data_IF_433602225450
#
_entry.id   IF_433602225450
#
_cell.length_a   1.000
_cell.length_b   1.000
_cell.length_c   1.000
_cell.angle_alpha   90.00
_cell.angle_beta   90.00
_cell.angle_gamma   90.00
#
_symmetry.space_group_name_H-M   'P 1'
#
loop_
_entity.id
_entity.type
_entity.pdbx_description
1 polymer ?
#
# COMPACT_ATOMS: atom_id res chain seq x y z
N UNK A 1 -16.78 20.12 17.41
CA UNK A 1 -16.85 21.77 16.97
C UNK A 1 -15.95 21.39 15.95
N UNK A 2 -16.34 20.42 14.83
CA UNK A 2 -15.64 20.51 13.99
C UNK A 2 -16.11 21.66 12.52
N UNK A 3 -15.05 22.12 12.43
CA UNK A 3 -14.78 23.31 11.66
C UNK A 3 -14.93 22.83 10.05
N UNK A 4 -16.51 23.33 9.94
CA UNK A 4 -17.29 23.36 8.16
C UNK A 4 -16.25 24.76 7.29
N UNK A 5 -15.43 23.94 6.87
CA UNK A 5 -14.55 24.62 5.82
C UNK A 5 -15.80 24.75 4.46
N UNK A 6 -15.19 26.42 4.37
CA UNK A 6 -17.00 27.27 3.47
C UNK A 6 -16.39 26.55 1.85
N UNK A 7 -15.57 25.90 1.54
CA UNK A 7 -14.17 25.65 0.30
C UNK A 7 -14.67 24.10 -0.39
N UNK A 8 -15.02 23.50 -1.29
CA UNK A 8 -14.85 22.25 -1.42
C UNK A 8 -13.73 21.91 -1.48
N UNK A 9 -13.60 21.01 -1.84
CA UNK A 9 -12.30 19.99 -1.70
C UNK A 9 -11.52 20.00 -2.57
N UNK A 10 -10.09 20.99 -2.28
CA UNK A 10 -9.04 21.01 -3.40
C UNK A 10 -8.33 20.28 -3.45
N UNK A 11 -7.59 19.51 -5.07
CA UNK A 11 -7.16 18.43 -4.84
C UNK A 11 -5.31 18.81 -4.37
N UNK A 12 -5.30 17.52 -3.47
CA UNK A 12 -4.02 17.03 -2.59
C UNK A 12 -2.91 16.19 -3.95
N UNK A 13 -2.20 16.20 -3.92
CA UNK A 13 -1.06 15.30 -4.51
C UNK A 13 -0.16 14.50 -3.04
N UNK A 14 -0.36 13.54 -2.88
CA UNK A 14 0.28 12.63 -1.89
C UNK A 14 1.58 12.42 -2.58
N UNK A 15 2.85 12.79 -2.01
CA UNK A 15 4.15 12.16 -2.01
C UNK A 15 4.52 10.54 -2.27
N UNK A 16 3.33 9.96 -1.86
CA UNK A 16 3.62 8.39 -1.72
C UNK A 16 4.57 7.87 -0.63
N UNK A 17 5.18 8.54 -0.01
CA UNK A 17 6.21 8.07 0.93
C UNK A 17 5.16 8.12 2.55
N UNK A 18 5.97 7.18 3.08
CA UNK A 18 5.00 6.70 4.71
C UNK A 18 5.79 6.18 5.63
N UNK A 19 5.39 5.60 6.25
CA UNK A 19 5.71 4.47 7.30
C UNK A 19 4.59 3.53 7.94
N UNK A 20 5.39 2.10 7.92
CA UNK A 20 4.40 0.61 8.62
C UNK A 20 3.84 1.16 10.22
N UNK A 21 2.46 1.71 9.81
CA UNK A 21 2.04 1.57 11.67
C UNK A 21 1.83 0.17 12.35
N UNK A 22 1.25 -0.29 11.18
CA UNK A 22 1.39 -1.74 11.67
C UNK A 22 0.91 -3.13 10.35
N UNK A 23 1.13 -4.04 10.84
CA UNK A 23 1.30 -5.42 9.68
C UNK A 23 0.87 -6.24 10.27
N UNK A 24 0.03 -6.93 9.09
CA UNK A 24 0.11 -8.65 9.27
C UNK A 24 0.21 -9.45 8.30
N UNK A 25 1.17 -10.57 8.47
CA UNK A 25 1.03 -12.06 7.10
C UNK A 25 0.14 -12.48 6.74
N UNK A 26 -0.21 -12.62 5.87
CA UNK A 26 -1.62 -13.41 5.36
C UNK A 26 -1.27 -14.83 4.99
N UNK A 27 -0.96 -15.99 5.70
CA UNK A 27 -1.44 -16.82 5.42
C UNK A 27 -1.55 -18.25 5.01
N UNK A 28 -3.18 -17.36 4.56
CA UNK A 28 -4.60 -17.92 4.28
C UNK A 28 -5.09 -16.84 3.77
N UNK A 29 -5.41 -16.92 2.34
CA UNK A 29 -5.69 -15.61 1.77
C UNK A 29 -7.53 -16.46 1.23
N UNK A 30 -8.00 -15.41 0.92
CA UNK A 30 -9.42 -14.81 0.10
C UNK A 30 -8.96 -15.65 -0.99
N UNK A 31 -10.11 -16.28 -2.03
CA UNK A 31 -10.36 -16.20 -3.42
C UNK A 31 -9.67 -15.75 -4.25
N UNK A 32 -8.73 -15.88 -4.87
CA UNK A 32 -8.30 -15.38 -5.91
C UNK A 32 -6.98 -14.49 -5.57
N UNK A 33 -6.35 -15.02 -4.52
CA UNK A 33 -5.34 -14.04 -4.00
C UNK A 33 -4.23 -15.39 -3.42
N UNK A 34 -4.59 -16.15 -3.69
CA UNK A 34 -4.16 -17.71 -3.03
C UNK A 34 -2.15 -17.33 -3.92
N UNK A 35 -2.11 -17.16 -4.86
CA UNK A 35 -1.02 -16.98 -5.93
C UNK A 35 -0.24 -16.03 -4.98
N UNK A 36 -0.39 -15.37 -4.64
CA UNK A 36 0.23 -14.15 -3.58
C UNK A 36 0.51 -14.59 -2.03
N UNK A 37 0.01 -15.96 -1.20
CA UNK A 37 0.42 -16.32 -0.11
C UNK A 37 2.25 -16.76 -0.39
N UNK A 38 2.68 -16.53 0.52
CA UNK A 38 2.75 -15.47 2.05
C UNK A 38 2.80 -13.90 1.51
N UNK A 39 1.44 -13.12 1.83
CA UNK A 39 1.71 -11.85 1.33
C UNK A 39 1.63 -10.77 2.47
N UNK A 40 2.03 -9.77 2.92
CA UNK A 40 1.80 -8.87 3.95
C UNK A 40 0.83 -8.00 3.59
N UNK A 41 -0.04 -7.27 4.48
CA UNK A 41 -0.64 -6.27 4.29
C UNK A 41 -0.70 -4.92 5.63
N UNK A 42 -0.51 -4.04 5.52
CA UNK A 42 -0.20 -2.99 6.30
C UNK A 42 -1.18 -1.92 6.55
N UNK A 43 -0.87 -1.44 7.67
CA UNK A 43 -1.39 0.17 7.64
C UNK A 43 0.13 0.68 7.75
N UNK A 44 -0.29 1.75 6.58
CA UNK A 44 0.65 3.10 6.48
C UNK A 44 0.27 4.44 6.94
N UNK A 45 1.31 5.12 7.55
CA UNK A 45 1.04 6.91 7.81
C UNK A 45 1.81 6.96 6.65
N UNK A 46 0.77 7.88 5.93
CA UNK A 46 1.71 8.50 5.03
C UNK A 46 2.31 10.13 5.54
N UNK A 47 3.27 10.59 5.04
CA UNK A 47 3.52 11.62 5.73
C UNK A 47 3.04 12.70 6.02
N UNK A 48 2.04 13.06 5.05
CA UNK A 48 0.66 13.91 5.35
C UNK A 48 -0.07 13.90 6.06
N UNK A 49 0.05 12.74 6.68
CA UNK A 49 -1.29 12.70 7.43
C UNK A 49 -2.13 11.16 7.65
N UNK A 50 -2.83 10.95 6.29
CA UNK A 50 -3.63 10.20 6.25
C UNK A 50 -2.78 8.89 6.75
N UNK A 51 -3.86 8.14 7.12
CA UNK A 51 -3.98 6.03 7.02
C UNK A 51 -4.41 5.53 6.36
N UNK A 52 -3.83 4.51 5.00
CA UNK A 52 -3.93 3.66 3.95
C UNK A 52 -3.96 2.47 4.48
N UNK A 53 -4.40 1.36 3.93
CA UNK A 53 -4.27 -0.12 3.91
C UNK A 53 -3.57 -0.48 2.52
N UNK A 54 -2.79 -1.20 2.42
CA UNK A 54 -1.76 -1.32 1.66
C UNK A 54 -1.07 -2.80 1.36
N UNK A 55 -0.76 -3.57 0.63
CA UNK A 55 -0.04 -4.52 0.19
C UNK A 55 1.04 -4.06 0.55
N UNK A 56 2.48 -4.82 1.56
CA UNK A 56 3.85 -4.58 1.34
C UNK A 56 4.51 -5.62 0.03
N UNK A 57 5.20 -4.71 -0.96
CA UNK A 57 5.46 -5.99 -2.15
C UNK A 57 7.28 -5.38 -2.27
N UNK A 58 7.80 -6.34 -2.96
CA UNK A 58 9.25 -6.55 -3.15
C UNK A 58 10.45 -6.23 -2.10
N UNK A 59 10.10 -6.77 -0.70
CA UNK A 59 10.38 -6.75 0.64
C UNK A 59 10.18 -7.96 1.16
N UNK A 60 11.47 -8.55 2.04
CA UNK A 60 11.40 -10.18 2.35
C UNK A 60 10.18 -9.99 3.64
N UNK A 61 9.70 -11.15 3.96
CA UNK A 61 8.63 -10.81 5.24
C UNK A 61 9.38 -10.57 6.79
N UNK A 62 10.66 -10.82 6.52
CA UNK A 62 11.55 -11.05 8.42
C UNK A 62 12.52 -9.16 8.03
N UNK A 63 11.92 -8.81 6.92
CA UNK A 63 12.59 -7.26 6.74
C UNK A 63 11.96 -6.48 7.03
N UNK A 64 10.20 -6.73 7.58
CA UNK A 64 9.15 -6.08 7.70
C UNK A 64 8.76 -5.23 9.24
N UNK A 65 9.07 -4.21 9.74
CA UNK A 65 8.88 -4.17 11.09
C UNK A 65 8.12 -3.11 11.19
N UNK A 66 7.20 -2.75 12.25
CA UNK A 66 6.71 -1.34 12.81
C UNK A 66 7.40 0.23 12.84
N UNK A 67 7.23 1.06 12.32
CA UNK A 67 8.17 2.13 11.81
C UNK A 67 8.75 1.89 10.68
N UNK A 68 9.07 0.98 9.62
CA UNK A 68 9.92 0.92 7.89
C UNK A 68 9.32 1.86 7.82
N UNK A 69 10.48 2.91 6.81
CA UNK A 69 9.67 3.83 5.60
C UNK A 69 9.41 2.80 4.36
N UNK A 70 8.38 3.27 3.89
CA UNK A 70 8.11 2.80 2.45
C UNK A 70 7.64 3.77 1.41
N UNK A 71 7.84 3.56 0.22
CA UNK A 71 7.59 4.05 -0.89
C UNK A 71 6.24 3.38 -1.26
N UNK A 72 5.53 4.26 -1.96
CA UNK A 72 3.76 4.08 -2.78
C UNK A 72 4.66 3.59 -4.18
N UNK A 73 4.03 2.02 -4.75
CA UNK A 73 4.59 1.96 -6.45
C UNK A 73 2.92 1.32 -7.07
N UNK A 74 3.10 1.89 -8.35
CA UNK A 74 1.86 0.94 -9.03
C UNK A 74 2.05 -0.22 -9.21
N UNK A 75 1.38 -1.32 -9.16
CA UNK A 75 1.38 -2.62 -9.37
C UNK A 75 0.29 -2.81 -10.15
N UNK A 76 0.34 -4.54 -10.88
CA UNK A 76 -1.18 -4.98 -10.92
C UNK A 76 -1.50 -5.83 -9.89
N UNK A 77 -3.14 -5.55 -9.62
CA UNK A 77 -3.87 -5.98 -8.91
C UNK A 77 -4.42 -7.59 -8.72
N UNK A 78 -5.07 -7.24 -10.52
CA UNK A 78 -5.51 -8.35 -10.77
C UNK A 78 -5.45 -8.49 -12.64
N UNK A 79 -5.78 -9.79 -13.28
CA UNK A 79 -6.05 -9.42 -14.49
C UNK A 79 -7.34 -10.94 -14.76
N UNK A 80 -8.54 -10.36 -15.44
CA UNK A 80 -9.56 -11.01 -15.82
C UNK A 80 -9.71 -12.16 -17.05
N UNK A 81 -8.42 -12.66 -16.87
CA UNK A 81 -8.20 -14.27 -18.04
C UNK A 81 -7.61 -13.32 -19.17
N UNK A 82 -7.28 -14.34 -20.44
CA UNK A 82 -6.97 -13.63 -21.32
C UNK A 82 -7.27 -12.28 -21.92
N UNK A 83 -8.38 -11.75 -22.05
CA UNK A 83 -9.00 -10.94 -22.80
C UNK A 83 -9.55 -9.82 -21.79
N UNK A 84 -9.47 -9.97 -20.39
CA UNK A 84 -9.96 -8.73 -19.23
C UNK A 84 -9.09 -8.17 -18.78
N UNK A 85 -9.87 -7.15 -18.20
CA UNK A 85 -9.04 -5.70 -17.57
C UNK A 85 -7.90 -6.43 -16.63
N UNK A 86 -6.82 -5.10 -16.83
CA UNK A 86 -5.76 -5.26 -15.96
C UNK A 86 -6.21 -4.40 -15.08
N UNK A 87 -6.14 -4.68 -13.47
CA UNK A 87 -6.32 -3.51 -12.75
C UNK A 87 -5.02 -3.36 -12.05
N UNK A 88 -4.99 -1.91 -12.43
CA UNK A 88 -3.51 -1.72 -11.13
C UNK A 88 -3.99 -0.81 -10.16
N UNK A 89 -3.16 -0.79 -9.61
CA UNK A 89 -3.27 0.18 -8.26
C UNK A 89 -2.34 0.13 -7.53
N UNK A 90 -2.22 0.88 -6.29
CA UNK A 90 -0.97 0.75 -5.40
C UNK A 90 -0.52 -0.08 -4.09
N UNK A 91 0.94 -0.22 -4.18
CA UNK A 91 0.82 -1.41 -3.17
C UNK A 91 2.49 -0.26 -2.50
N UNK A 92 2.78 -1.00 -1.61
CA UNK A 92 4.42 -0.24 -0.95
C UNK A 92 5.77 -1.19 -0.95
N UNK A 93 6.47 -0.59 -0.72
CA UNK A 93 7.91 -1.46 -0.99
C UNK A 93 8.81 -0.25 0.13
N UNK A 94 10.16 -1.39 0.78
CA UNK A 94 10.98 -0.69 0.94
C UNK A 94 11.85 0.51 -0.37
N UNK A 95 11.96 1.71 0.17
CA UNK A 95 12.63 3.18 -0.77
C UNK A 95 14.11 2.61 -1.17
N UNK A 96 13.85 2.59 -2.40
CA UNK A 96 14.84 2.68 -3.21
C UNK A 96 16.18 3.47 -2.49
N UNK A 97 17.53 3.46 -2.16
CA UNK A 97 18.27 3.96 -1.60
C UNK A 97 19.36 4.26 -3.20
N UNK A 98 19.14 5.10 -3.93
CA UNK A 98 20.46 5.62 -5.50
C UNK A 98 21.29 6.07 -4.66
N UNK A 99 22.54 5.15 -4.44
CA UNK A 99 23.96 5.59 -4.37
C UNK A 99 24.14 6.87 -5.73
#
# INVERSE_FOLDING_TARGET
MEKIHRGGPERFTFSGQGTVYSFTVIYEAPAGFEQFVPYVVALIKLEEGPMITAQITDTDLDKIYIGMPVEMVTRLLSEEGDRGLRHYGYKFRSPIIRQ
#
